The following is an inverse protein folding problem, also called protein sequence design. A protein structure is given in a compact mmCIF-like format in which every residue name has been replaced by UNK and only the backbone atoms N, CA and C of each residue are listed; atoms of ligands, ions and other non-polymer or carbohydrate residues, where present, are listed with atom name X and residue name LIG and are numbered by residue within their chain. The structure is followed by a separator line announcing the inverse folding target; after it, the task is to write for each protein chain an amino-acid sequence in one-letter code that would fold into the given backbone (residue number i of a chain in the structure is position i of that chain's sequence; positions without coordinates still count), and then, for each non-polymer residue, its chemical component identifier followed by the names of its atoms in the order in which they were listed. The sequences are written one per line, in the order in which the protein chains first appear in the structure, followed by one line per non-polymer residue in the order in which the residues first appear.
data_IF_880636627101
#
_entry.id   IF_880636627101
#
_cell.length_a   1.000
_cell.length_b   1.000
_cell.length_c   1.000
_cell.angle_alpha   90.00
_cell.angle_beta   90.00
_cell.angle_gamma   90.00
#
_symmetry.space_group_name_H-M   'P 1'
#
loop_
_entity.id
_entity.type
_entity.pdbx_description
1 polymer ?
#
# COMPACT_ATOMS: atom_id res chain seq x y z
N UNK A 1 6.92 7.65 -20.70
CA UNK A 1 7.77 6.26 -20.51
C UNK A 1 7.98 6.33 -18.92
N UNK A 2 7.73 4.84 -18.35
CA UNK A 2 7.98 5.34 -16.80
C UNK A 2 9.27 4.56 -16.64
N UNK A 3 10.50 4.53 -16.03
CA UNK A 3 11.88 3.75 -16.10
C UNK A 3 11.99 3.63 -14.51
N UNK A 4 12.43 2.60 -14.47
CA UNK A 4 12.44 1.94 -12.92
C UNK A 4 14.03 2.49 -12.33
N UNK A 5 14.22 2.40 -10.86
CA UNK A 5 15.85 2.71 -10.48
C UNK A 5 16.24 1.44 -10.79
N UNK A 6 17.85 1.63 -11.42
CA UNK A 6 19.03 0.98 -11.20
C UNK A 6 19.77 0.50 -9.87
N UNK A 7 20.04 -0.67 -9.54
CA UNK A 7 20.58 -1.43 -8.01
C UNK A 7 21.50 -0.61 -7.74
N UNK A 8 22.15 -0.37 -6.93
CA UNK A 8 23.17 -0.03 -6.62
C UNK A 8 24.45 -0.81 -6.33
N UNK A 9 25.02 -1.07 -7.36
CA UNK A 9 26.41 -1.57 -8.11
C UNK A 9 26.48 -3.06 -7.13
N UNK A 10 26.52 -4.06 -8.26
CA UNK A 10 27.44 -5.06 -8.47
C UNK A 10 27.34 -5.52 -10.04
N UNK A 11 28.52 -4.74 -10.92
CA UNK A 11 28.41 -4.76 -12.23
C UNK A 11 27.68 -6.37 -12.98
N UNK A 12 26.89 -5.92 -14.11
CA UNK A 12 27.06 -6.58 -15.26
C UNK A 12 25.65 -5.92 -16.10
N UNK A 13 26.43 -5.21 -17.46
CA UNK A 13 25.43 -5.06 -18.55
C UNK A 13 24.08 -4.21 -18.69
N UNK A 14 24.27 -3.33 -19.73
CA UNK A 14 23.59 -2.72 -20.26
C UNK A 14 22.44 -3.49 -20.88
N UNK A 15 21.40 -3.32 -20.60
CA UNK A 15 19.84 -4.17 -20.85
C UNK A 15 18.92 -3.46 -20.40
N UNK A 16 19.26 -2.26 -19.35
CA UNK A 16 17.34 -1.84 -18.77
C UNK A 16 17.27 -0.91 -18.74
N UNK A 17 17.96 0.38 -19.71
CA UNK A 17 18.17 1.46 -19.84
C UNK A 17 16.92 1.77 -21.00
N UNK A 18 15.21 1.38 -21.01
CA UNK A 18 14.18 1.45 -21.92
C UNK A 18 13.16 0.59 -21.50
N UNK A 19 13.18 -0.12 -20.18
CA UNK A 19 11.46 -1.27 -19.82
C UNK A 19 11.00 0.09 -19.08
N UNK A 20 9.72 -0.19 -19.93
CA UNK A 20 8.48 0.58 -18.88
C UNK A 20 8.25 -0.11 -17.85
N UNK A 21 8.46 0.82 -16.53
CA UNK A 21 8.04 0.32 -15.25
C UNK A 21 6.51 -0.59 -15.29
N UNK A 22 6.36 -1.96 -14.76
CA UNK A 22 4.97 -2.23 -14.78
C UNK A 22 4.70 -2.09 -13.51
N UNK A 23 4.72 -1.02 -13.03
CA UNK A 23 4.34 -0.58 -11.18
C UNK A 23 2.81 0.02 -11.79
N UNK A 24 2.49 0.66 -13.15
CA UNK A 24 1.04 1.35 -12.88
C UNK A 24 0.16 -0.20 -13.09
N UNK A 25 0.37 -1.36 -14.11
CA UNK A 25 -0.41 -2.41 -14.08
C UNK A 25 -0.38 -2.80 -12.55
N UNK A 26 0.54 -3.21 -11.67
CA UNK A 26 0.51 -3.83 -10.63
C UNK A 26 -0.41 -2.61 -9.45
N UNK A 27 -0.54 -1.61 -9.75
CA UNK A 27 -1.11 -0.48 -8.92
C UNK A 27 -2.52 -1.07 -9.44
N UNK A 28 -2.82 -0.87 -10.67
CA UNK A 28 -4.44 -1.09 -11.79
C UNK A 28 -4.80 -2.54 -10.28
N UNK A 29 -4.18 -3.70 -10.84
CA UNK A 29 -4.48 -4.55 -11.02
C UNK A 29 -4.98 -4.59 -8.78
N UNK A 30 -3.77 -4.05 -7.98
CA UNK A 30 -4.27 -3.89 -6.63
C UNK A 30 -5.60 -3.04 -6.66
N UNK A 31 -5.76 -2.54 -7.31
CA UNK A 31 -6.92 -1.28 -6.97
C UNK A 31 -7.49 -1.53 -7.04
N UNK A 32 -8.09 -2.55 -7.81
CA UNK A 32 -9.31 -3.64 -8.24
C UNK A 32 -10.57 -2.90 -8.33
N UNK A 33 -9.95 -2.11 -9.30
CA UNK A 33 -10.96 -0.74 -9.94
C UNK A 33 -11.61 0.22 -9.04
N UNK A 34 -11.00 0.53 -8.07
CA UNK A 34 -11.53 1.81 -6.71
C UNK A 34 -10.45 2.43 -7.36
N UNK A 35 -10.84 3.87 -8.01
CA UNK A 35 -9.69 4.76 -8.71
C UNK A 35 -9.06 5.47 -7.27
N UNK A 36 -9.57 5.64 -6.18
CA UNK A 36 -9.42 6.30 -5.07
C UNK A 36 -8.15 5.15 -4.10
N UNK A 37 -7.77 3.99 -4.20
CA UNK A 37 -6.40 3.21 -3.83
C UNK A 37 -6.18 2.98 -4.96
N UNK A 38 -5.79 3.08 -6.59
CA UNK A 38 -5.14 3.31 -7.28
C UNK A 38 -4.52 4.56 -7.90
N UNK A 39 -5.05 5.94 -7.22
CA UNK A 39 -4.55 7.12 -7.06
C UNK A 39 -3.46 7.42 -5.68
N UNK A 40 -4.11 6.81 -4.75
CA UNK A 40 -3.34 6.96 -3.47
C UNK A 40 -1.91 5.84 -3.66
N UNK A 41 -2.13 5.06 -4.16
CA UNK A 41 -1.12 3.87 -4.57
C UNK A 41 0.00 4.56 -5.05
N UNK A 42 -0.52 5.36 -6.35
CA UNK A 42 0.22 6.49 -7.54
C UNK A 42 0.96 7.57 -6.95
N UNK A 43 0.13 8.07 -5.90
CA UNK A 43 0.53 9.29 -5.39
C UNK A 43 2.07 9.18 -3.94
N UNK A 44 1.97 7.68 -3.46
CA UNK A 44 3.12 6.90 -2.76
C UNK A 44 4.16 7.15 -3.35
N UNK A 45 4.02 6.51 -4.60
CA UNK A 45 4.98 6.05 -4.99
C UNK A 45 5.90 6.98 -5.74
N UNK A 46 5.35 8.36 -6.06
CA UNK A 46 6.33 9.42 -6.40
C UNK A 46 6.70 10.09 -5.09
N UNK A 47 5.60 9.91 -4.25
CA UNK A 47 6.27 10.75 -2.91
C UNK A 47 7.36 10.27 -2.15
N UNK A 48 7.78 8.63 -2.08
CA UNK A 48 8.71 8.06 -1.79
C UNK A 48 9.85 8.59 -2.81
N UNK A 49 9.87 8.59 -4.33
CA UNK A 49 10.45 8.42 -5.32
C UNK A 49 11.41 9.97 -4.33
N UNK A 50 10.71 11.16 -4.38
CA UNK A 50 11.15 12.47 -3.95
C UNK A 50 12.15 12.27 -2.68
N UNK A 51 11.72 11.42 -1.86
CA UNK A 51 12.49 11.37 -0.65
C UNK A 51 13.24 10.76 -0.86
N UNK A 52 13.41 9.64 -1.66
CA UNK A 52 14.78 9.16 -2.01
C UNK A 52 15.56 9.85 -3.16
N UNK A 53 15.26 10.60 -3.73
CA UNK A 53 16.47 11.78 -4.12
C UNK A 53 16.61 12.62 -3.09
N UNK A 54 16.19 12.87 -2.56
CA UNK A 54 16.54 13.89 -1.54
C UNK A 54 17.74 13.68 -0.36
N UNK A 55 17.55 12.06 -0.64
CA UNK A 55 18.83 11.50 0.35
C UNK A 55 20.02 10.74 -0.59
N UNK A 56 19.98 11.00 -1.82
CA UNK A 56 21.30 10.87 -2.57
C UNK A 56 21.14 12.27 -3.51
N UNK A 57 23.15 12.28 -3.61
CA UNK A 57 23.36 13.19 -4.64
C UNK A 57 23.24 12.64 -6.14
N UNK A 58 21.99 12.09 -6.34
CA UNK A 58 21.57 11.41 -7.75
C UNK A 58 21.74 12.45 -8.53
N UNK A 59 21.10 13.53 -8.68
CA UNK A 59 20.87 14.95 -9.65
C UNK A 59 21.99 15.03 -10.52
N UNK A 60 23.89 14.50 -10.50
CA UNK A 60 24.39 14.94 -10.98
C UNK A 60 24.39 14.54 -12.60
N UNK A 61 23.78 13.05 -12.75
CA UNK A 61 23.94 12.19 -13.46
C UNK A 61 22.66 12.85 -14.64
N UNK A 62 22.05 13.59 -14.98
CA UNK A 62 21.12 13.91 -15.37
C UNK A 62 21.45 15.26 -16.80
N UNK A 63 22.48 14.92 -17.54
CA UNK A 63 22.21 15.23 -18.93
C UNK A 63 21.79 14.97 -19.81
N UNK A 64 20.69 14.15 -19.90
CA UNK A 64 20.36 13.97 -21.27
C UNK A 64 18.97 13.23 -21.42
N UNK A 65 18.01 13.64 -20.10
CA UNK A 65 16.61 13.01 -20.41
C UNK A 65 15.55 14.21 -20.65
N UNK A 66 15.13 13.42 -21.91
CA UNK A 66 13.98 14.13 -23.06
C UNK A 66 12.96 15.11 -21.61
N UNK A 67 12.76 16.08 -21.91
CA UNK A 67 11.70 16.84 -20.75
C UNK A 67 10.97 16.32 -20.46
N UNK A 68 10.42 15.40 -20.09
CA UNK A 68 8.82 14.60 -18.75
C UNK A 68 9.19 13.10 -19.23
N UNK A 69 10.44 12.52 -18.25
CA UNK A 69 10.36 11.20 -17.84
C UNK A 69 10.37 11.54 -16.18
N UNK A 70 9.49 10.94 -15.48
CA UNK A 70 9.15 10.52 -14.49
C UNK A 70 9.67 9.59 -13.93
N UNK A 71 10.29 9.44 -12.71
CA UNK A 71 11.02 8.18 -12.49
C UNK A 71 10.44 7.37 -11.23
N UNK A 72 10.04 6.40 -11.07
CA UNK A 72 9.15 5.40 -9.91
C UNK A 72 10.01 4.43 -9.78
N UNK A 73 9.32 4.20 -8.20
CA UNK A 73 10.26 2.43 -7.70
C UNK A 73 9.22 1.46 -8.18
N UNK A 74 10.06 0.55 -8.58
CA UNK A 74 9.58 -0.79 -8.88
C UNK A 74 8.40 -1.06 -7.73
N UNK A 75 7.62 -1.97 -8.12
CA UNK A 75 6.49 -2.55 -7.18
C UNK A 75 7.07 -3.01 -6.06
N UNK A 76 8.00 -3.59 -6.00
CA UNK A 76 8.83 -4.75 -4.82
C UNK A 76 9.51 -3.50 -3.77
N UNK A 77 9.24 -2.23 -4.31
CA UNK A 77 10.33 -1.34 -3.82
C UNK A 77 9.31 -0.58 -2.89
N UNK A 78 8.24 -0.91 -3.35
CA UNK A 78 6.59 0.30 -2.44
C UNK A 78 6.82 -0.56 -1.37
N UNK A 79 7.13 -0.17 -0.36
CA UNK A 79 6.84 -0.52 0.93
C UNK A 79 5.38 -0.55 1.67
N UNK A 80 4.69 -1.41 1.53
CA UNK A 80 3.35 -1.73 1.86
C UNK A 80 3.39 -2.26 3.14
N UNK A 81 2.41 -1.98 4.42
CA UNK A 81 2.26 -2.52 5.57
C UNK A 81 2.34 -3.60 6.04
N UNK A 82 2.73 -4.23 6.83
CA UNK A 82 3.24 -5.64 7.21
C UNK A 82 1.94 -6.16 8.08
N UNK A 83 0.91 -6.54 7.80
CA UNK A 83 0.05 -7.50 8.77
C UNK A 83 0.35 -8.25 9.95
N UNK A 84 -0.48 -8.11 10.90
CA UNK A 84 -0.09 -8.50 12.51
C UNK A 84 -0.02 -10.09 11.86
N UNK A 85 0.24 -11.24 12.66
CA UNK A 85 0.60 -12.46 12.24
C UNK A 85 -0.70 -13.35 12.45
N UNK A 86 -1.07 -13.73 11.24
CA UNK A 86 -2.07 -14.53 10.94
C UNK A 86 -2.97 -16.00 11.79
N UNK A 87 -1.97 -16.02 12.86
CA UNK A 87 -2.66 -16.81 14.39
C UNK A 87 -3.66 -15.93 14.77
N UNK A 88 -3.74 -14.91 14.87
CA UNK A 88 -5.22 -14.18 15.48
C UNK A 88 -6.16 -13.83 14.20
N UNK A 89 -7.27 -14.40 14.66
CA UNK A 89 -8.87 -13.87 13.72
C UNK A 89 -9.35 -12.08 14.04
N UNK A 90 -8.98 -11.39 15.37
CA UNK A 90 -9.18 -10.51 15.59
C UNK A 90 -8.89 -9.70 14.81
N UNK A 91 -7.64 -9.05 14.38
CA UNK A 91 -7.61 -8.07 13.40
C UNK A 91 -7.90 -8.70 11.63
N UNK A 92 -8.10 -9.64 11.09
CA UNK A 92 -9.18 -10.08 10.11
C UNK A 92 -10.38 -9.89 10.19
N UNK A 93 -11.27 -9.73 11.28
CA UNK A 93 -12.68 -9.72 11.45
C UNK A 93 -12.44 -8.08 11.13
N UNK A 94 -11.35 -7.14 12.25
CA UNK A 94 -11.65 -5.64 12.28
C UNK A 94 -11.40 -5.19 10.84
N UNK A 95 -10.60 -5.83 10.13
CA UNK A 95 -10.10 -5.00 8.96
C UNK A 95 -11.05 -5.46 7.94
N UNK A 96 -11.60 -6.72 7.88
CA UNK A 96 -12.69 -7.35 6.90
C UNK A 96 -14.20 -6.62 6.91
N UNK A 97 -14.25 -5.77 8.56
CA UNK A 97 -15.26 -5.30 8.95
C UNK A 97 -14.97 -3.95 8.23
N UNK A 98 -14.29 -3.06 8.19
CA UNK A 98 -13.47 -1.60 7.94
C UNK A 98 -13.71 -1.58 6.37
N UNK A 99 -13.26 -2.82 5.82
CA UNK A 99 -13.45 -2.95 3.79
C UNK A 99 -14.93 -2.99 3.63
N UNK A 100 -15.61 -3.28 4.36
CA UNK A 100 -17.00 -4.02 4.18
C UNK A 100 -18.35 -2.66 4.01
N UNK A 101 -17.78 -1.59 5.42
CA UNK A 101 -18.82 -0.56 5.59
C UNK A 101 -17.97 0.92 4.85
N UNK A 102 -16.69 0.05 3.93
CA UNK A 102 -16.06 1.98 4.10
C UNK A 102 -15.78 2.94 5.25
N UNK A 103 -15.14 2.02 6.06
CA UNK A 103 -14.37 2.86 7.24
C UNK A 103 -15.51 2.53 8.14
N UNK A 104 -15.35 2.44 9.67
CA UNK A 104 -16.45 3.03 10.69
C UNK A 104 -16.18 3.69 11.88
N UNK A 105 -17.40 4.07 12.43
CA UNK A 105 -16.58 5.01 13.89
C UNK A 105 -16.30 3.91 14.50
N UNK A 106 -15.13 4.32 15.29
CA UNK A 106 -14.83 3.25 16.51
C UNK A 106 -15.73 3.00 17.39
N UNK A 107 -16.76 3.63 17.82
CA UNK A 107 -17.68 3.46 18.70
C UNK A 107 -19.11 1.92 18.38
N UNK A 108 -18.81 1.93 16.58
CA UNK A 108 -19.61 1.12 16.34
C UNK A 108 -19.36 -0.33 16.21
N UNK A 109 -17.80 -0.27 16.44
CA UNK A 109 -16.75 -1.50 16.08
C UNK A 109 -17.47 -2.46 17.09
N UNK A 110 -17.85 -1.64 18.46
CA UNK A 110 -17.87 -3.30 19.71
C UNK A 110 -19.22 -3.52 19.46
N UNK A 111 -20.41 -3.32 18.56
CA UNK A 111 -21.85 -3.60 18.01
C UNK A 111 -21.61 -4.42 16.99
N UNK A 112 -20.53 -4.38 16.24
CA UNK A 112 -21.14 -5.10 14.90
C UNK A 112 -19.39 -6.56 15.11
N UNK A 113 -18.62 -6.15 16.15
CA UNK A 113 -17.76 -7.50 16.00
C UNK A 113 -18.08 -7.92 17.34
N UNK A 114 -17.58 -9.67 17.86
CA UNK A 114 -17.74 -10.50 18.36
C UNK A 114 -16.53 -10.33 19.79
N UNK A 115 -16.36 -9.28 20.04
CA UNK A 115 -15.13 -9.01 20.64
C UNK A 115 -15.28 -7.70 21.79
N UNK A 116 -14.14 -7.76 22.95
CA UNK A 116 -14.60 -6.45 24.00
C UNK A 116 -14.51 -5.30 23.07
N UNK A 117 -14.48 -4.09 23.47
CA UNK A 117 -14.38 -3.05 23.05
C UNK A 117 -12.77 -2.94 23.61
N UNK A 118 -11.98 -3.03 24.59
CA UNK A 118 -11.05 -3.01 24.86
C UNK A 118 -9.51 -3.87 23.57
N UNK A 119 -10.02 -5.11 23.30
CA UNK A 119 -9.74 -5.39 22.08
C UNK A 119 -9.58 -5.24 20.80
N UNK A 120 -10.82 -4.98 20.39
CA UNK A 120 -10.76 -3.89 19.31
C UNK A 120 -9.52 -2.47 19.14
N UNK A 121 -9.91 -1.65 20.44
CA UNK A 121 -9.26 -0.74 20.11
C UNK A 121 -7.46 -0.96 20.46
N UNK A 122 -7.23 -2.00 21.10
CA UNK A 122 -5.73 -2.53 21.07
C UNK A 122 -5.57 -2.74 19.52
N UNK A 123 -6.18 -3.69 19.00
CA UNK A 123 -5.64 -4.30 17.42
C UNK A 123 -6.11 -2.65 16.26
N UNK A 124 -6.76 -1.54 16.61
CA UNK A 124 -7.23 -0.63 15.82
C UNK A 124 -5.39 0.34 16.18
N UNK A 125 -4.81 0.25 17.16
CA UNK A 125 -3.97 1.10 17.30
C UNK A 125 -2.64 0.37 17.10
N UNK A 126 -2.81 -1.08 16.94
CA UNK A 126 -1.30 -1.93 16.28
C UNK A 126 -1.96 -1.88 15.14
N UNK A 127 -3.14 -2.39 14.03
CA UNK A 127 -3.00 -1.55 12.81
C UNK A 127 -2.90 -0.19 12.32
N UNK A 128 -3.01 0.61 13.35
CA UNK A 128 -2.69 2.22 12.99
C UNK A 128 -0.98 2.34 13.37
N UNK A 129 -0.26 1.99 13.74
CA UNK A 129 1.12 2.06 14.44
C UNK A 129 1.61 0.96 12.94
N UNK A 130 1.66 0.41 12.61
CA UNK A 130 1.94 -0.18 11.12
C UNK A 130 1.28 0.17 10.03
N UNK A 131 0.63 1.57 10.10
CA UNK A 131 -0.08 1.93 8.41
C UNK A 131 -1.08 1.40 8.38
N UNK A 132 -1.53 0.08 8.59
CA UNK A 132 -2.72 -0.78 7.39
C UNK A 132 -4.11 0.04 7.70
N UNK A 133 -4.44 0.71 9.16
CA UNK A 133 -5.47 1.56 9.62
C UNK A 133 -5.24 2.85 9.72
N UNK A 134 -6.24 3.75 9.63
CA UNK A 134 -6.08 5.16 9.61
C UNK A 134 -7.96 5.53 10.33
N UNK A 135 -7.67 6.93 10.84
CA UNK A 135 -8.53 7.57 11.33
C UNK A 135 -8.80 8.77 10.52
N UNK A 136 -9.57 8.80 9.28
CA UNK A 136 -10.21 10.19 8.22
C UNK A 136 -11.37 10.66 8.66
N UNK A 137 -11.71 11.69 9.12
CA UNK A 137 -12.95 12.11 9.25
C UNK A 137 -13.79 11.36 10.68
N UNK A 138 -13.25 10.82 11.98
CA UNK A 138 -13.40 9.78 13.00
C UNK A 138 -13.82 8.87 12.18
N UNK A 139 -13.91 8.43 11.42
CA UNK A 139 -13.86 6.95 11.20
C UNK A 139 -12.34 5.88 10.71
N UNK A 140 -12.32 4.61 11.35
CA UNK A 140 -11.54 3.86 11.47
C UNK A 140 -11.85 3.66 9.78
N UNK A 141 -10.59 3.52 8.96
CA UNK A 141 -10.47 3.02 7.10
C UNK A 141 -9.22 2.21 7.23
N UNK A 142 -9.33 1.17 6.49
CA UNK A 142 -7.94 0.54 5.65
C UNK A 142 -7.18 1.66 5.11
N UNK A 143 -5.89 1.94 5.64
CA UNK A 143 -5.44 2.77 4.30
C UNK A 143 -5.21 2.56 2.89
N UNK A 144 -4.93 3.41 1.73
CA UNK A 144 -5.02 2.63 0.33
C UNK A 144 -3.74 1.87 0.29
N UNK A 145 -2.42 2.03 1.53
CA UNK A 145 -1.03 1.04 1.21
C UNK A 145 -1.32 -0.15 1.63
N UNK A 146 -2.80 -0.25 3.08
CA UNK A 146 -2.70 -1.09 3.67
C UNK A 146 -3.68 -1.89 2.53
N UNK A 147 -4.35 -1.44 1.72
CA UNK A 147 -5.50 -2.10 1.18
C UNK A 147 -4.90 -3.55 0.53
N UNK A 148 -3.93 -3.84 -0.33
CA UNK A 148 -3.42 -5.02 -1.34
C UNK A 148 -2.95 -5.79 0.28
N UNK A 149 -2.39 -5.31 0.70
CA UNK A 149 -2.15 -6.61 2.15
C UNK A 149 -3.09 -6.98 2.30
N UNK A 150 -4.46 -6.16 3.09
CA UNK A 150 -5.28 -6.62 3.93
C UNK A 150 -6.57 -7.70 3.35
N UNK A 151 -6.55 -7.54 1.30
CA UNK A 151 -7.10 -8.39 0.57
C UNK A 151 -6.48 -9.44 0.42
N UNK A 152 -5.26 -9.38 0.55
CA UNK A 152 -4.33 -10.69 0.11
C UNK A 152 -4.77 -11.48 1.72
N UNK A 153 -4.44 -10.60 2.74
CA UNK A 153 -4.87 -11.86 3.78
C UNK A 153 -6.13 -12.20 4.14
N UNK A 154 -7.31 -11.58 3.49
CA UNK A 154 -8.22 -11.50 3.30
C UNK A 154 -9.03 -13.19 2.92
N UNK A 155 -8.27 -13.13 1.25
CA UNK A 155 -8.24 -14.23 0.29
C UNK A 155 -7.43 -15.69 0.92
N UNK A 156 -6.51 -15.31 1.31
CA UNK A 156 -5.61 -16.12 2.08
C UNK A 156 -6.38 -17.24 3.32
N UNK A 157 -6.90 -16.63 4.08
CA UNK A 157 -8.20 -16.99 5.20
C UNK A 157 -9.26 -18.02 4.25
N UNK A 158 -9.63 -17.44 3.06
CA UNK A 158 -10.60 -17.91 2.69
C UNK A 158 -12.38 -17.15 2.73
N UNK A 159 -12.16 -15.62 3.27
CA UNK A 159 -13.13 -15.12 2.85
C UNK A 159 -13.18 -14.67 1.28
N UNK A 160 -14.71 -14.13 1.08
CA UNK A 160 -15.14 -13.76 -0.32
C UNK A 160 -14.45 -12.10 -0.62
N UNK A 161 -13.49 -12.34 -1.28
CA UNK A 161 -12.64 -11.39 -1.94
C UNK A 161 -13.64 -11.34 -2.80
N UNK A 162 -13.89 -10.12 -3.86
CA UNK A 162 -14.38 -9.74 -4.89
C UNK A 162 -13.55 -10.38 -6.06
N UNK A 163 -13.68 -11.23 -6.67
CA UNK A 163 -13.36 -11.87 -7.84
C UNK A 163 -13.15 -10.81 -9.08
N UNK A 164 -12.06 -10.07 -9.87
CA UNK A 164 -11.79 -9.30 -10.47
C UNK A 164 -12.64 -9.80 -11.89
#
# INVERSE_FOLDING_TARGET
MVLELPRPEAGAGAADAGVASNLLTHIASQGRGLPEITWSLWRESILRFRQSMLAADALKAVKDVRERTIWVPSWAQLHLPELPGKSDHLPLFVMHTLLLHAGLRGELLPRVLPFSREEIQRCLRELQSRGVAEVDDGRWRVTAAGYPAVRGALNDEGYLVDSL
#
